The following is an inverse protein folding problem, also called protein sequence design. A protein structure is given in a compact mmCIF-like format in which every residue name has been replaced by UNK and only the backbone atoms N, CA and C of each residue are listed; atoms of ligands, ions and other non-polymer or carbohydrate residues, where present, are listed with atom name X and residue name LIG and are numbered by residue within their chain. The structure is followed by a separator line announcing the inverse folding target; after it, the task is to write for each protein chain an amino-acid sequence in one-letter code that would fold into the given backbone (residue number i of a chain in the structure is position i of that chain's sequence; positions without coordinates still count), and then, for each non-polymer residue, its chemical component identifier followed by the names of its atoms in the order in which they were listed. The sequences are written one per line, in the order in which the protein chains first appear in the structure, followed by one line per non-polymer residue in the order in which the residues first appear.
data_IF_285156383216
#
_entry.id   IF_285156383216
#
_cell.length_a   1.000
_cell.length_b   1.000
_cell.length_c   1.000
_cell.angle_alpha   90.00
_cell.angle_beta   90.00
_cell.angle_gamma   90.00
#
_symmetry.space_group_name_H-M   'P 1'
#
loop_
_entity.id
_entity.type
_entity.pdbx_description
1 polymer ?
#
# COMPACT_ATOMS: atom_id res chain seq x y z
N UNK A 1 17.86 13.57 8.37
CA UNK A 1 17.93 12.12 6.31
C UNK A 1 19.51 11.13 6.85
N UNK A 2 18.46 9.65 6.99
CA UNK A 2 17.92 9.76 5.38
C UNK A 2 16.86 9.80 5.56
N UNK A 3 16.16 10.85 5.02
CA UNK A 3 14.73 10.36 4.22
C UNK A 3 15.07 9.12 3.08
N UNK A 4 13.91 8.40 3.13
CA UNK A 4 13.85 7.05 2.36
C UNK A 4 15.01 7.22 0.48
N UNK A 5 15.99 7.10 1.00
CA UNK A 5 16.88 7.10 -0.11
C UNK A 5 16.97 5.79 -1.24
N UNK A 6 16.53 6.25 -2.32
CA UNK A 6 17.68 4.95 -3.29
C UNK A 6 16.96 3.77 -3.01
N UNK A 7 15.60 3.08 -2.42
CA UNK A 7 15.23 2.24 -2.27
C UNK A 7 13.91 2.38 -3.33
N UNK A 8 13.03 3.41 -3.74
CA UNK A 8 11.74 3.59 -5.07
C UNK A 8 12.88 3.18 -6.50
N UNK A 9 13.97 3.95 -6.59
CA UNK A 9 14.44 3.25 -7.80
C UNK A 9 14.94 1.76 -8.28
N UNK A 10 15.96 1.54 -6.89
CA UNK A 10 16.17 0.07 -7.21
C UNK A 10 15.40 -1.47 -6.86
N UNK A 11 13.48 -0.56 -6.24
CA UNK A 11 12.75 -1.54 -6.24
C UNK A 11 11.79 -1.53 -7.45
N UNK A 12 11.68 -0.52 -8.10
CA UNK A 12 11.38 -0.69 -9.11
C UNK A 12 11.76 -1.36 -10.03
N UNK A 13 13.50 -1.41 -9.89
CA UNK A 13 13.96 -1.89 -10.59
C UNK A 13 14.18 -3.54 -11.02
N UNK A 14 13.63 -3.52 -9.48
CA UNK A 14 13.55 -5.12 -8.75
C UNK A 14 12.09 -6.07 -8.94
N UNK A 15 11.65 -4.76 -9.06
CA UNK A 15 9.71 -4.81 -9.86
C UNK A 15 9.71 -5.35 -11.03
N UNK A 16 10.24 -4.77 -11.91
CA UNK A 16 10.79 -4.97 -13.35
C UNK A 16 11.67 -6.23 -13.31
N UNK A 17 12.87 -6.39 -12.64
CA UNK A 17 13.46 -7.64 -13.14
C UNK A 17 12.86 -9.21 -12.33
N UNK A 18 12.05 -8.83 -11.12
CA UNK A 18 11.29 -10.04 -10.94
C UNK A 18 10.36 -10.26 -11.65
N UNK A 19 9.37 -9.61 -12.47
CA UNK A 19 8.08 -9.37 -13.59
C UNK A 19 9.13 -9.98 -14.61
N UNK A 20 10.31 -9.80 -15.33
CA UNK A 20 10.96 -10.37 -16.38
C UNK A 20 11.91 -11.63 -16.19
N UNK A 21 12.25 -11.94 -14.73
CA UNK A 21 12.63 -12.91 -14.70
C UNK A 21 11.66 -14.73 -14.60
N UNK A 22 10.33 -14.57 -14.17
CA UNK A 22 9.90 -15.43 -14.25
C UNK A 22 9.21 -15.22 -15.43
N UNK A 23 9.52 -14.72 -16.61
CA UNK A 23 9.36 -15.27 -17.91
C UNK A 23 9.76 -16.45 -18.66
N UNK A 24 11.51 -17.01 -18.38
CA UNK A 24 12.25 -18.08 -18.81
C UNK A 24 12.32 -18.74 -17.81
N UNK A 25 11.62 -19.88 -17.64
CA UNK A 25 11.79 -20.94 -17.24
C UNK A 25 10.53 -22.29 -18.23
N UNK A 26 11.28 -22.64 -19.58
CA UNK A 26 10.56 -23.81 -20.35
C UNK A 26 10.93 -23.53 -21.71
N UNK A 27 12.15 -23.84 -22.17
CA UNK A 27 12.16 -24.79 -23.37
C UNK A 27 13.79 -25.04 -23.76
N UNK A 28 13.74 -26.94 -23.40
CA UNK A 28 15.52 -27.23 -24.09
C UNK A 28 14.61 -27.60 -25.69
N UNK A 29 15.62 -27.37 -26.17
CA UNK A 29 15.63 -28.89 -27.08
C UNK A 29 17.40 -29.16 -27.33
N UNK A 30 17.92 -29.96 -28.09
CA UNK A 30 19.58 -30.67 -27.94
C UNK A 30 19.88 -29.87 -29.33
N UNK A 31 21.55 -29.91 -29.20
CA UNK A 31 22.41 -30.01 -30.48
C UNK A 31 22.17 -30.00 -32.15
N UNK A 32 22.91 -28.93 -32.45
CA UNK A 32 23.53 -29.33 -33.61
C UNK A 32 24.52 -28.25 -34.18
N UNK A 33 25.84 -28.28 -34.31
CA UNK A 33 27.02 -27.47 -35.19
C UNK A 33 27.01 -26.22 -35.61
N UNK A 34 27.94 -25.85 -35.44
CA UNK A 34 28.96 -24.20 -36.32
C UNK A 34 28.69 -23.60 -36.92
N UNK A 35 28.84 -22.38 -36.83
CA UNK A 35 30.60 -21.59 -37.52
C UNK A 35 30.99 -20.08 -37.30
N UNK A 36 31.54 -19.99 -36.95
CA UNK A 36 32.63 -19.12 -36.42
C UNK A 36 32.33 -17.69 -37.09
N UNK A 37 32.09 -16.78 -36.87
CA UNK A 37 33.44 -16.00 -35.24
C UNK A 37 33.78 -14.21 -35.81
N UNK A 38 33.39 -13.64 -34.48
CA UNK A 38 34.27 -12.15 -34.50
C UNK A 38 33.69 -11.85 -33.58
N UNK A 39 33.69 -11.80 -32.15
CA UNK A 39 34.90 -10.63 -31.70
C UNK A 39 34.43 -8.95 -31.52
N UNK A 40 34.13 -9.47 -29.82
CA UNK A 40 34.56 -8.03 -29.28
C UNK A 40 33.88 -8.39 -27.83
N UNK A 41 35.69 -8.97 -27.29
CA UNK A 41 35.31 -9.23 -25.85
C UNK A 41 36.16 -7.41 -25.28
N UNK A 42 35.27 -7.24 -24.11
CA UNK A 42 36.10 -6.41 -23.12
C UNK A 42 35.40 -7.17 -21.81
N UNK A 43 37.38 -7.83 -21.32
CA UNK A 43 36.96 -8.46 -19.61
C UNK A 43 37.00 -7.54 -18.72
N UNK A 44 36.24 -8.11 -17.84
CA UNK A 44 36.45 -7.87 -16.66
C UNK A 44 36.10 -8.51 -15.55
N UNK A 45 36.87 -8.49 -14.38
CA UNK A 45 36.84 -9.71 -13.33
C UNK A 45 35.94 -10.16 -12.86
N UNK A 46 35.61 -11.76 -13.08
CA UNK A 46 34.54 -12.31 -12.03
C UNK A 46 35.65 -13.27 -10.92
N UNK A 47 35.85 -11.76 -10.22
CA UNK A 47 36.89 -12.39 -8.73
C UNK A 47 35.84 -12.07 -7.35
N UNK A 48 34.57 -12.06 -7.17
CA UNK A 48 33.98 -11.91 -5.64
C UNK A 48 33.03 -12.79 -5.51
N UNK A 49 32.30 -13.62 -5.14
CA UNK A 49 31.28 -14.27 -5.10
C UNK A 49 31.17 -14.17 -3.15
N UNK A 50 30.76 -13.17 -3.44
CA UNK A 50 30.30 -12.71 -1.96
C UNK A 50 29.10 -14.09 -1.41
N UNK A 51 28.70 -14.77 -0.65
CA UNK A 51 28.18 -15.99 -0.07
C UNK A 51 27.57 -15.24 1.11
N UNK A 52 26.67 -14.92 0.89
CA UNK A 52 25.51 -14.09 2.06
C UNK A 52 25.54 -15.87 2.52
N UNK A 53 26.42 -15.63 3.46
CA UNK A 53 25.91 -16.59 5.12
C UNK A 53 24.26 -15.72 5.90
N UNK A 54 23.32 -16.82 6.05
CA UNK A 54 22.35 -15.94 6.94
C UNK A 54 22.81 -15.81 8.14
N UNK A 55 23.15 -14.39 8.34
CA UNK A 55 23.27 -14.29 10.06
C UNK A 55 21.62 -14.99 10.60
N UNK A 56 22.11 -15.56 12.29
CA UNK A 56 20.67 -15.91 12.98
C UNK A 56 20.22 -14.94 13.43
N UNK A 57 18.79 -14.81 13.28
CA UNK A 57 17.88 -14.11 13.59
C UNK A 57 17.85 -14.79 15.19
N UNK A 58 17.95 -13.56 15.63
CA UNK A 58 18.05 -13.15 17.42
C UNK A 58 16.98 -12.15 17.35
N UNK A 59 15.51 -12.07 18.19
CA UNK A 59 15.31 -10.85 18.99
C UNK A 59 14.62 -9.83 18.30
N UNK A 60 13.60 -9.73 18.67
CA UNK A 60 12.56 -8.86 18.84
C UNK A 60 12.81 -7.42 18.05
N UNK A 61 12.94 -7.03 16.91
CA UNK A 61 12.84 -5.69 16.35
C UNK A 61 11.84 -5.02 16.54
N UNK A 62 11.61 -3.95 17.69
CA UNK A 62 10.92 -3.06 17.28
C UNK A 62 11.41 -1.84 16.82
N UNK A 63 10.83 -1.83 15.37
CA UNK A 63 10.97 -0.52 14.89
C UNK A 63 11.12 1.01 15.51
N UNK A 64 12.15 1.20 15.56
CA UNK A 64 12.32 2.76 16.00
C UNK A 64 12.33 3.61 15.23
N UNK A 65 11.40 4.16 14.44
CA UNK A 65 11.27 5.36 13.94
C UNK A 65 11.30 6.49 14.65
N UNK A 66 12.30 7.19 14.31
CA UNK A 66 12.28 8.51 14.59
C UNK A 66 11.42 9.03 14.51
N UNK A 67 10.81 10.04 15.28
CA UNK A 67 9.65 10.67 15.52
C UNK A 67 9.55 11.87 13.99
N UNK A 68 8.98 11.96 13.12
CA UNK A 68 8.95 13.01 11.79
C UNK A 68 9.30 14.29 12.47
N UNK A 69 10.02 15.13 12.10
CA UNK A 69 10.37 16.48 12.54
C UNK A 69 8.96 17.46 11.86
N UNK A 70 8.84 18.20 12.31
CA UNK A 70 7.13 19.18 11.59
C UNK A 70 8.04 19.94 10.15
N UNK A 71 9.22 19.33 9.87
CA UNK A 71 9.36 19.94 8.09
C UNK A 71 8.92 18.83 7.29
N UNK A 72 9.05 17.52 8.08
CA UNK A 72 8.72 16.05 7.46
C UNK A 72 6.88 15.60 7.21
N UNK A 73 6.56 16.21 8.74
CA UNK A 73 4.81 16.36 7.93
C UNK A 73 4.71 17.12 7.15
N UNK A 74 4.98 18.88 7.19
CA UNK A 74 4.51 19.67 6.43
C UNK A 74 5.12 19.38 4.86
N UNK A 75 6.22 18.64 4.53
CA UNK A 75 6.03 18.26 3.28
C UNK A 75 5.38 16.67 2.88
N UNK A 76 5.30 16.04 3.64
CA UNK A 76 4.33 14.48 3.58
C UNK A 76 2.48 15.64 2.90
N UNK A 77 2.38 16.27 4.11
CA UNK A 77 0.95 17.52 3.69
C UNK A 77 0.34 18.10 2.15
N UNK A 78 1.66 18.84 2.13
CA UNK A 78 1.92 19.46 0.95
C UNK A 78 1.88 18.34 -0.62
N UNK A 79 2.09 17.13 -0.38
CA UNK A 79 2.18 16.29 -1.22
C UNK A 79 1.42 14.92 -1.48
N UNK A 80 -0.07 15.24 -0.49
CA UNK A 80 -0.92 14.15 0.24
C UNK A 80 -2.15 15.02 -1.05
N UNK A 81 -2.07 15.82 -2.09
CA UNK A 81 -2.87 15.77 -3.01
C UNK A 81 -2.74 15.06 -4.24
N UNK A 82 -1.28 15.01 -4.55
CA UNK A 82 -1.07 13.70 -5.14
C UNK A 82 -1.41 12.62 -5.75
N UNK A 83 -1.42 12.06 -4.45
CA UNK A 83 -1.90 10.70 -4.25
C UNK A 83 -3.02 10.62 -3.91
N UNK A 84 -4.00 11.69 -4.46
CA UNK A 84 -5.46 11.33 -4.24
C UNK A 84 -6.08 11.21 -5.45
N UNK A 85 -7.28 10.39 -5.45
CA UNK A 85 -8.33 10.05 -6.56
C UNK A 85 -8.75 11.57 -7.01
N UNK A 86 -8.69 11.63 -8.48
CA UNK A 86 -9.46 12.62 -9.26
C UNK A 86 -11.09 12.87 -8.59
N UNK A 87 -11.15 14.66 -8.62
CA UNK A 87 -12.76 14.96 -7.58
C UNK A 87 -14.05 14.31 -8.26
N UNK A 88 -14.13 13.55 -9.45
CA UNK A 88 -14.96 13.73 -10.18
C UNK A 88 -15.36 12.27 -9.65
N UNK A 89 -14.38 11.07 -9.68
CA UNK A 89 -14.49 9.72 -9.28
C UNK A 89 -15.74 9.42 -7.97
N UNK A 90 -15.90 10.27 -7.18
CA UNK A 90 -17.06 9.97 -6.37
C UNK A 90 -18.34 10.36 -6.65
N UNK A 91 -17.99 11.09 -7.90
CA UNK A 91 -19.83 11.53 -8.22
C UNK A 91 -19.78 10.40 -8.97
N UNK A 92 -19.14 9.90 -10.06
CA UNK A 92 -19.13 8.90 -11.54
C UNK A 92 -19.45 7.56 -10.63
N UNK A 93 -18.93 7.46 -9.61
CA UNK A 93 -19.12 6.11 -8.79
C UNK A 93 -20.70 6.21 -8.46
N UNK A 94 -21.04 7.34 -7.54
CA UNK A 94 -22.39 7.21 -6.81
C UNK A 94 -23.64 7.20 -8.40
N UNK A 95 -23.34 7.83 -9.43
CA UNK A 95 -23.91 8.26 -10.61
C UNK A 95 -23.67 5.79 -11.23
N UNK A 96 -23.41 5.59 -10.83
CA UNK A 96 -22.91 4.03 -11.09
C UNK A 96 -23.12 2.60 -10.05
N UNK A 97 -24.84 2.35 -9.56
CA UNK A 97 -24.66 1.57 -8.65
C UNK A 97 -23.72 0.21 -9.08
N UNK A 98 -23.70 -0.34 -10.22
CA UNK A 98 -22.69 -1.41 -9.95
C UNK A 98 -21.32 -1.47 -10.40
N UNK A 99 -20.82 0.24 -10.17
CA UNK A 99 -19.29 0.19 -10.32
C UNK A 99 -19.09 0.46 -8.46
N UNK A 100 -20.11 0.78 -7.66
CA UNK A 100 -19.80 0.69 -6.17
C UNK A 100 -19.91 -0.64 -5.24
N UNK A 101 -21.02 -1.41 -6.38
CA UNK A 101 -21.03 -3.01 -5.50
C UNK A 101 -19.30 -3.61 -6.24
N UNK A 102 -18.89 -3.31 -7.52
CA UNK A 102 -17.53 -4.06 -7.85
C UNK A 102 -16.56 -3.56 -7.40
N UNK A 103 -16.47 -2.43 -6.73
CA UNK A 103 -15.44 -1.71 -5.88
C UNK A 103 -15.07 -2.47 -4.41
N UNK A 104 -16.72 -2.11 -4.19
CA UNK A 104 -16.93 -2.99 -2.83
C UNK A 104 -16.55 -4.48 -2.40
N UNK A 105 -16.85 -5.27 -3.52
CA UNK A 105 -16.15 -6.60 -3.44
C UNK A 105 -15.03 -6.40 -3.63
N UNK A 106 -14.30 -6.01 -4.28
CA UNK A 106 -12.57 -5.71 -4.63
C UNK A 106 -11.67 -5.26 -3.63
N UNK A 107 -12.09 -4.55 -2.80
CA UNK A 107 -12.04 -3.97 -1.61
C UNK A 107 -12.21 -5.07 -0.57
N UNK A 108 -13.30 -5.80 -0.09
CA UNK A 108 -13.31 -6.66 0.88
C UNK A 108 -12.46 -8.36 0.45
N UNK A 109 -11.82 -8.22 -0.93
CA UNK A 109 -10.90 -9.29 -1.28
C UNK A 109 -9.56 -9.07 -1.30
N UNK A 110 -9.34 -7.48 -1.38
CA UNK A 110 -8.14 -7.11 -0.63
C UNK A 110 -8.00 -7.27 0.50
N UNK A 111 -8.81 -6.91 1.61
CA UNK A 111 -8.61 -6.73 2.76
C UNK A 111 -8.46 -8.28 3.07
N UNK A 112 -9.43 -9.25 3.08
CA UNK A 112 -9.19 -10.61 3.13
C UNK A 112 -7.97 -11.00 3.32
N UNK A 113 -7.14 -10.92 1.55
CA UNK A 113 -6.08 -11.33 1.73
C UNK A 113 -4.71 -11.02 2.45
N UNK A 114 -4.84 -9.22 2.54
CA UNK A 114 -3.98 -8.91 3.72
C UNK A 114 -4.19 -9.80 4.99
N UNK A 115 -5.44 -10.03 5.39
CA UNK A 115 -5.10 -10.68 6.55
C UNK A 115 -5.08 -11.91 6.52
N UNK A 116 -5.08 -12.90 5.14
CA UNK A 116 -4.37 -14.31 5.20
C UNK A 116 -2.79 -13.92 4.93
N UNK A 117 -2.38 -13.19 4.44
CA UNK A 117 -0.90 -13.25 4.13
C UNK A 117 -0.32 -12.30 5.95
N UNK A 118 -0.78 -12.06 6.37
CA UNK A 118 -0.76 -10.97 7.56
C UNK A 118 0.13 -9.46 6.83
N UNK A 119 -0.26 -9.34 5.87
CA UNK A 119 0.60 -8.19 5.24
C UNK A 119 0.19 -6.76 6.82
N UNK A 120 1.18 -6.26 5.89
CA UNK A 120 1.24 -4.31 7.00
C UNK A 120 -0.15 -4.30 6.06
N UNK A 121 -0.73 -3.31 7.68
CA UNK A 121 -1.66 -2.05 7.06
C UNK A 121 -1.74 -1.50 6.07
N UNK A 122 -0.33 -0.68 6.34
CA UNK A 122 0.13 -0.04 4.86
C UNK A 122 0.08 -0.64 3.42
N UNK A 123 0.20 -1.95 3.38
CA UNK A 123 0.15 -2.42 2.40
C UNK A 123 -1.43 -2.73 1.68
N UNK A 124 -2.22 -2.93 2.58
CA UNK A 124 -3.88 -3.10 2.43
C UNK A 124 -4.19 -1.43 1.84
N UNK A 125 -3.88 -0.53 2.94
CA UNK A 125 -4.43 0.97 2.60
C UNK A 125 -3.60 1.43 1.04
N UNK A 126 -2.43 1.13 0.32
CA UNK A 126 -1.82 1.00 -0.73
C UNK A 126 -2.62 0.72 -2.02
N UNK A 127 -3.31 -0.89 -1.42
CA UNK A 127 -3.84 -1.68 -2.66
C UNK A 127 -4.92 -0.96 -3.02
N UNK A 128 -5.95 -0.70 -2.16
CA UNK A 128 -7.05 0.32 -1.97
C UNK A 128 -6.93 1.62 -2.75
N UNK A 129 -5.72 2.60 -2.48
CA UNK A 129 -5.46 4.21 -2.82
C UNK A 129 -5.11 3.58 -4.67
N UNK A 130 -4.22 2.65 -4.93
CA UNK A 130 -3.91 2.17 -6.48
C UNK A 130 -4.92 2.02 -7.32
N UNK A 131 -6.21 1.17 -6.45
CA UNK A 131 -7.31 0.65 -7.05
C UNK A 131 -8.36 2.14 -7.75
N UNK A 132 -8.29 2.57 -6.82
CA UNK A 132 -9.47 4.07 -6.84
C UNK A 132 -8.53 5.12 -7.70
N UNK A 133 -7.46 5.43 -7.30
CA UNK A 133 -6.73 6.08 -8.27
C UNK A 133 -7.06 5.79 -9.76
N UNK A 134 -6.59 4.40 -10.54
CA UNK A 134 -6.61 3.75 -11.32
C UNK A 134 -8.26 4.03 -11.84
N UNK A 135 -8.99 3.83 -11.28
CA UNK A 135 -10.56 3.97 -11.52
C UNK A 135 -11.06 5.69 -11.38
N UNK A 136 -10.28 5.92 -10.71
CA UNK A 136 -10.55 7.52 -10.94
C UNK A 136 -10.08 8.00 -12.48
N UNK A 137 -9.13 7.56 -12.98
CA UNK A 137 -8.58 8.17 -14.20
C UNK A 137 -9.39 7.12 -15.95
N UNK A 138 -9.39 6.09 -15.19
CA UNK A 138 -10.13 5.24 -16.09
C UNK A 138 -11.30 4.38 -16.19
N UNK A 139 -12.29 3.85 -16.88
CA UNK A 139 -13.40 3.51 -16.90
C UNK A 139 -13.53 1.61 -17.33
N UNK A 140 -13.35 0.76 -16.53
CA UNK A 140 -13.68 -0.40 -16.73
C UNK A 140 -14.69 -1.26 -17.38
N UNK A 141 -14.38 -1.89 -18.32
CA UNK A 141 -15.47 -2.18 -18.70
C UNK A 141 -16.38 -3.33 -18.34
N UNK A 142 -17.81 -2.95 -18.85
CA UNK A 142 -19.03 -3.81 -18.14
C UNK A 142 -18.80 -5.01 -18.46
N UNK A 143 -17.78 -6.07 -18.03
CA UNK A 143 -17.90 -7.50 -18.17
C UNK A 143 -17.31 -8.19 -17.22
N UNK A 144 -18.40 -8.67 -16.75
CA UNK A 144 -19.13 -9.92 -15.76
C UNK A 144 -18.27 -9.43 -14.55
N UNK A 145 -17.48 -8.92 -14.07
CA UNK A 145 -16.36 -8.21 -13.07
C UNK A 145 -15.40 -8.94 -12.97
N UNK A 146 -14.89 -9.01 -13.75
CA UNK A 146 -13.41 -10.27 -14.22
C UNK A 146 -12.04 -8.89 -14.13
N UNK A 147 -12.68 -7.41 -14.41
CA UNK A 147 -12.03 -6.04 -14.74
C UNK A 147 -11.07 -5.72 -13.56
N UNK A 148 -12.44 -6.01 -12.62
CA UNK A 148 -12.51 -5.32 -10.94
C UNK A 148 -11.37 -6.60 -10.01
N UNK A 149 -11.56 -7.23 -10.79
CA UNK A 149 -11.09 -8.49 -9.55
C UNK A 149 -9.43 -8.21 -10.19
N UNK A 150 -9.00 -8.27 -11.97
CA UNK A 150 -7.57 -8.28 -12.33
C UNK A 150 -7.01 -7.36 -11.57
N UNK A 151 -7.94 -5.95 -11.88
CA UNK A 151 -6.96 -4.89 -11.08
C UNK A 151 -7.18 -4.85 -9.53
N UNK A 152 -7.55 -5.24 -9.01
CA UNK A 152 -7.44 -5.62 -7.26
C UNK A 152 -6.50 -6.28 -7.38
N UNK A 153 -6.06 -7.42 -7.78
CA UNK A 153 -4.93 -8.47 -7.82
C UNK A 153 -3.88 -7.62 -8.25
N UNK A 154 -3.61 -7.04 -9.01
CA UNK A 154 -2.73 -6.31 -9.47
C UNK A 154 -2.63 -5.08 -8.46
N UNK A 155 -3.09 -4.08 -8.00
CA UNK A 155 -2.68 -3.08 -7.36
C UNK A 155 -2.47 -3.78 -5.58
N UNK A 156 -2.83 -5.07 -5.20
CA UNK A 156 -2.42 -5.73 -4.24
C UNK A 156 -0.77 -6.25 -4.45
N UNK A 157 -1.22 -6.76 -5.84
CA UNK A 157 0.50 -7.07 -5.70
C UNK A 157 1.56 -6.45 -5.82
N UNK A 158 1.52 -5.08 -7.03
CA UNK A 158 1.73 -3.74 -6.23
C UNK A 158 2.59 -3.58 -5.62
N UNK A 159 1.47 -3.10 -4.27
CA UNK A 159 1.64 -2.88 -2.49
C UNK A 159 2.30 -3.76 -2.29
N UNK A 160 1.92 -5.32 -2.32
CA UNK A 160 3.01 -5.68 -1.72
C UNK A 160 4.46 -5.64 -2.17
N UNK A 161 4.50 -5.68 -3.10
CA UNK A 161 6.18 -5.71 -3.29
C UNK A 161 6.50 -3.97 -2.90
N UNK A 162 5.93 -3.49 -2.54
CA UNK A 162 6.15 -1.79 -2.11
C UNK A 162 6.89 -2.39 -0.73
N UNK A 163 5.74 -2.67 -0.25
CA UNK A 163 5.73 -2.23 1.35
C UNK A 163 6.53 -3.92 2.55
N UNK A 164 6.01 -5.18 1.90
CA UNK A 164 6.50 -6.61 2.27
C UNK A 164 7.94 -6.77 1.77
N UNK A 165 8.66 -7.16 2.70
CA UNK A 165 9.89 -8.10 2.96
C UNK A 165 9.45 -9.07 1.67
N UNK A 166 8.68 -10.03 1.81
CA UNK A 166 8.46 -10.91 1.46
C UNK A 166 7.21 -11.23 0.53
N UNK A 167 6.93 -11.29 -1.08
CA UNK A 167 5.81 -11.64 -1.32
C UNK A 167 5.52 -12.68 -2.05
N UNK A 168 4.33 -13.52 -1.42
CA UNK A 168 3.84 -14.28 -2.63
C UNK A 168 3.72 -14.58 -4.00
N UNK A 169 3.68 -15.43 -4.71
CA UNK A 169 3.64 -15.78 -6.34
C UNK A 169 2.86 -15.03 -6.64
N UNK A 170 2.24 -14.76 -8.06
CA UNK A 170 1.30 -14.13 -8.57
C UNK A 170 -0.04 -15.01 -8.61
N UNK A 171 0.24 -16.54 -8.72
CA UNK A 171 -0.91 -17.30 -8.52
C UNK A 171 -1.21 -17.71 -7.40
N UNK A 172 -0.33 -17.22 -6.27
CA UNK A 172 -0.98 -17.75 -4.74
C UNK A 172 -1.29 -16.72 -4.06
N UNK A 173 -1.17 -15.67 -4.45
CA UNK A 173 -2.15 -13.83 -4.27
C UNK A 173 -3.76 -14.20 -4.33
N UNK A 174 -3.92 -15.26 -5.35
CA UNK A 174 -5.49 -15.66 -6.48
C UNK A 174 -5.94 -16.56 -5.12
N UNK A 175 -5.73 -15.97 -3.57
CA UNK A 175 -6.84 -17.11 -2.71
C UNK A 175 -8.13 -16.59 -2.89
N UNK A 176 -9.36 -17.52 -1.76
CA UNK A 176 -10.27 -17.47 -1.41
C UNK A 176 -11.21 -18.26 -2.51
N UNK A 177 -11.11 -18.99 -3.54
CA UNK A 177 -12.07 -19.80 -4.72
C UNK A 177 -12.14 -18.24 -5.34
N UNK A 178 -11.39 -17.76 -6.00
CA UNK A 178 -11.76 -15.85 -6.85
C UNK A 178 -12.95 -17.11 -8.04
N UNK A 179 -13.88 -16.08 -7.91
CA UNK A 179 -14.46 -16.25 -9.81
C UNK A 179 -13.51 -16.57 -10.87
N UNK A 180 -12.45 -15.78 -10.31
CA UNK A 180 -11.55 -15.85 -11.92
C UNK A 180 -10.04 -15.94 -11.31
N UNK A 181 -9.39 -16.83 -12.14
CA UNK A 181 -8.00 -16.78 -11.98
C UNK A 181 -6.99 -16.46 -13.19
N UNK A 182 -5.78 -15.71 -13.14
CA UNK A 182 -5.77 -14.68 -14.14
C UNK A 182 -4.20 -15.57 -13.92
N UNK A 183 -3.53 -15.68 -15.31
CA UNK A 183 -1.89 -15.86 -15.38
C UNK A 183 -1.43 -14.81 -14.86
N UNK A 184 0.13 -15.26 -14.25
CA UNK A 184 1.06 -13.75 -13.78
C UNK A 184 1.32 -13.16 -14.83
N UNK A 185 1.50 -13.18 -16.45
CA UNK A 185 1.33 -12.65 -17.52
C UNK A 185 0.38 -11.42 -17.37
N UNK A 186 -0.68 -11.82 -17.32
CA UNK A 186 -2.30 -10.98 -17.44
C UNK A 186 -1.95 -10.13 -15.76
N UNK A 187 -1.71 -10.38 -15.15
CA UNK A 187 -1.58 -9.65 -14.10
C UNK A 187 -0.66 -8.88 -14.12
N UNK A 188 0.83 -9.25 -14.39
CA UNK A 188 2.17 -8.23 -14.74
C UNK A 188 1.81 -7.14 -15.86
N UNK A 189 0.65 -7.11 -16.82
CA UNK A 189 0.35 -6.06 -17.76
C UNK A 189 -0.76 -5.25 -16.89
N UNK A 190 -0.96 -5.73 -16.20
CA UNK A 190 -2.14 -4.47 -15.28
C UNK A 190 -1.32 -4.40 -14.45
N UNK A 191 -0.47 -4.52 -13.48
CA UNK A 191 0.34 -3.65 -13.47
C UNK A 191 1.37 -3.10 -13.86
N UNK A 192 1.51 -3.23 -15.18
CA UNK A 192 2.17 -1.69 -15.78
C UNK A 192 1.37 -0.22 -16.11
N UNK A 193 0.13 -1.31 -16.32
CA UNK A 193 -1.35 -0.35 -16.19
C UNK A 193 -1.66 0.50 -15.53
N UNK A 194 -1.14 -0.11 -14.34
CA UNK A 194 -1.66 0.85 -13.12
C UNK A 194 -0.50 1.60 -12.58
N UNK A 195 0.84 1.42 -12.89
CA UNK A 195 2.12 2.01 -12.84
C UNK A 195 2.05 3.00 -13.69
N UNK A 196 1.48 2.86 -14.96
CA UNK A 196 1.79 4.20 -15.57
C UNK A 196 0.68 5.35 -15.76
N UNK A 197 -0.87 4.68 -15.22
CA UNK A 197 -2.13 5.30 -14.67
C UNK A 197 -1.32 6.12 -13.67
N UNK A 198 -0.80 5.63 -12.74
CA UNK A 198 -0.44 6.23 -11.78
C UNK A 198 0.69 7.23 -11.59
N UNK A 199 1.27 7.31 -12.83
CA UNK A 199 2.50 8.05 -12.87
C UNK A 199 4.01 7.35 -12.44
N UNK A 200 3.78 6.60 -12.18
CA UNK A 200 5.02 5.68 -11.14
C UNK A 200 5.17 6.40 -9.70
N UNK A 201 3.72 6.55 -9.23
CA UNK A 201 3.63 7.30 -8.00
C UNK A 201 3.55 6.49 -7.11
N UNK A 202 4.21 5.48 -6.79
CA UNK A 202 3.34 4.20 -5.59
C UNK A 202 3.40 4.35 -4.69
N UNK A 203 5.27 5.24 -4.03
CA UNK A 203 4.73 5.47 -3.02
C UNK A 203 4.19 7.17 -2.07
N UNK A 204 3.00 6.76 -2.40
CA UNK A 204 2.41 7.45 -1.96
C UNK A 204 2.03 7.50 -0.27
N UNK A 205 1.65 9.00 -0.26
CA UNK A 205 1.58 9.52 1.30
C UNK A 205 0.41 8.73 1.75
N UNK A 206 0.53 7.98 3.20
CA UNK A 206 -0.77 7.48 3.58
C UNK A 206 -1.26 7.67 5.43
N UNK A 207 -2.26 7.43 5.56
CA UNK A 207 -2.57 7.83 6.97
C UNK A 207 -1.44 7.25 8.18
N UNK A 208 -0.94 6.36 7.74
CA UNK A 208 0.19 6.14 8.94
C UNK A 208 0.83 6.38 9.10
N UNK A 209 1.63 7.40 7.98
CA UNK A 209 2.89 8.28 7.84
C UNK A 209 2.80 9.32 8.97
N UNK A 210 1.99 10.04 9.84
CA UNK A 210 1.56 10.48 10.29
C UNK A 210 0.90 10.01 11.78
N UNK A 211 0.33 8.85 12.58
CA UNK A 211 -0.01 8.35 13.28
C UNK A 211 0.87 8.39 14.53
N UNK A 212 2.43 8.20 14.42
CA UNK A 212 3.43 8.44 15.03
C UNK A 212 3.62 9.40 15.57
N UNK A 213 3.63 10.27 14.46
CA UNK A 213 3.78 12.07 15.31
C UNK A 213 2.41 12.56 15.81
N UNK A 214 1.61 12.26 15.23
CA UNK A 214 0.02 12.75 15.67
C UNK A 214 0.41 11.88 17.86
N UNK A 215 0.12 10.79 17.67
CA UNK A 215 0.40 9.90 18.98
C UNK A 215 1.67 10.95 19.97
N UNK A 216 2.28 11.23 19.11
CA UNK A 216 3.58 11.63 20.12
C UNK A 216 2.85 13.34 20.47
N UNK A 217 2.25 13.91 20.20
CA UNK A 217 2.14 15.06 20.45
C UNK A 217 0.33 15.32 21.14
N UNK A 218 -0.17 14.15 21.54
CA UNK A 218 -1.00 13.80 22.66
C UNK A 218 -0.66 14.02 24.01
N UNK A 219 -1.42 14.53 24.83
CA UNK A 219 -1.23 15.16 26.62
C UNK A 219 -0.96 13.80 27.03
N UNK A 220 0.46 13.84 27.65
CA UNK A 220 0.85 11.99 28.11
C UNK A 220 -0.15 12.07 29.29
N UNK A 221 -1.24 10.97 29.28
CA UNK A 221 -2.09 10.50 30.70
C UNK A 221 -0.30 9.55 30.86
N UNK A 222 0.18 10.32 32.04
CA UNK A 222 1.51 9.78 33.21
C UNK A 222 1.27 8.36 33.29
N UNK A 223 1.46 7.45 32.87
CA UNK A 223 1.88 5.80 33.29
C UNK A 223 1.64 4.81 32.59
N UNK A 224 0.94 4.53 31.72
CA UNK A 224 1.14 3.18 30.73
C UNK A 224 1.62 3.16 29.19
N UNK A 225 2.55 4.04 28.47
CA UNK A 225 2.54 4.39 27.45
C UNK A 225 3.06 3.25 26.35
N UNK A 226 3.67 2.09 27.32
CA UNK A 226 4.01 1.57 25.71
C UNK A 226 3.41 0.73 24.98
N UNK A 227 2.33 -0.04 26.38
CA UNK A 227 0.96 -0.99 25.95
C UNK A 227 0.35 -0.20 24.95
N UNK A 228 -0.02 1.08 25.59
CA UNK A 228 -1.38 1.65 25.15
C UNK A 228 -0.65 2.13 23.59
N UNK A 229 0.26 3.09 23.33
CA UNK A 229 0.68 3.50 22.12
C UNK A 229 0.48 1.87 20.92
N UNK A 230 0.97 1.09 21.20
CA UNK A 230 0.71 0.16 20.23
C UNK A 230 -0.39 -0.31 20.37
N UNK A 231 -1.71 -0.47 21.23
CA UNK A 231 -2.92 -0.55 21.12
C UNK A 231 -3.73 0.53 20.58
N UNK A 232 -2.65 2.20 20.47
CA UNK A 232 -3.85 3.08 19.89
C UNK A 232 -3.42 2.91 18.26
N UNK A 233 -2.24 2.64 17.92
CA UNK A 233 -1.75 2.25 16.98
C UNK A 233 -2.49 1.10 16.08
N UNK A 234 -2.97 0.33 16.85
CA UNK A 234 -3.75 -1.15 15.86
C UNK A 234 -5.17 -0.56 15.55
N UNK A 235 -5.54 0.18 17.19
CA UNK A 235 -7.00 0.81 16.77
C UNK A 235 -7.20 1.66 15.72
N UNK A 236 -5.85 2.66 15.61
CA UNK A 236 -6.09 3.63 14.66
C UNK A 236 -6.03 3.03 13.36
N UNK A 237 -5.49 1.86 13.43
CA UNK A 237 -5.33 1.01 11.68
C UNK A 237 -6.11 0.74 11.35
N UNK A 238 -7.16 -0.28 11.74
CA UNK A 238 -8.61 -0.76 11.92
C UNK A 238 -9.59 0.53 11.56
N UNK A 239 -9.63 1.20 12.43
CA UNK A 239 -10.57 2.55 11.53
C UNK A 239 -9.66 3.18 10.51
N UNK A 240 -8.72 3.06 10.09
CA UNK A 240 -8.31 3.73 8.86
C UNK A 240 -8.35 3.00 7.71
N UNK A 241 -8.42 1.53 8.18
CA UNK A 241 -9.18 0.06 7.05
C UNK A 241 -10.56 0.08 6.95
N UNK A 242 -10.92 0.06 7.90
CA UNK A 242 -12.70 0.28 8.03
C UNK A 242 -12.80 1.56 7.15
N UNK A 243 -12.39 2.90 7.58
CA UNK A 243 -12.72 3.71 6.12
C UNK A 243 -12.59 3.27 4.63
N UNK A 244 -11.71 2.65 4.17
CA UNK A 244 -11.49 2.35 2.84
C UNK A 244 -12.77 1.63 2.11
N UNK A 245 -13.67 1.06 2.73
CA UNK A 245 -14.79 0.45 2.50
C UNK A 245 -15.75 1.60 2.06
N UNK A 246 -15.90 2.34 2.90
CA UNK A 246 -16.61 3.12 2.07
C UNK A 246 -16.57 4.67 1.54
N UNK A 247 -17.04 4.65 0.52
CA UNK A 247 -16.86 5.33 -0.66
C UNK A 247 -17.19 6.78 -0.41
N UNK A 248 -17.54 7.36 0.65
CA UNK A 248 -17.61 8.50 1.31
C UNK A 248 -16.29 9.16 1.58
N UNK A 249 -15.32 8.53 2.08
CA UNK A 249 -14.49 8.59 2.81
C UNK A 249 -13.02 9.12 1.69
N UNK A 250 -13.61 8.78 0.46
CA UNK A 250 -12.19 9.20 -0.83
C UNK A 250 -11.87 10.59 -0.68
N UNK A 251 -12.90 11.40 -0.25
CA UNK A 251 -13.21 13.17 0.39
C UNK A 251 -11.93 13.70 0.70
N UNK A 252 -11.31 12.35 2.21
CA UNK A 252 -10.35 12.72 3.84
C UNK A 252 -9.26 12.54 2.68
N UNK A 253 -8.26 13.90 2.89
CA UNK A 253 -6.79 13.88 2.88
C UNK A 253 -5.98 12.63 4.05
N UNK A 254 -5.05 11.62 3.49
CA UNK A 254 -4.67 10.97 5.05
C UNK A 254 -4.01 11.05 5.68
N UNK A 255 -3.57 12.20 6.32
CA UNK A 255 -3.88 13.32 7.25
C UNK A 255 -4.73 13.56 8.28
N UNK A 256 -6.03 13.99 7.36
CA UNK A 256 -7.27 13.96 8.21
C UNK A 256 -7.77 12.80 8.49
N UNK A 257 -7.53 11.53 7.67
CA UNK A 257 -8.02 10.05 7.90
C UNK A 257 -6.99 9.63 9.71
N UNK A 258 -5.66 9.90 9.42
CA UNK A 258 -5.38 9.44 10.61
C UNK A 258 -5.63 10.46 11.56
N UNK A 259 -5.72 11.62 11.96
CA UNK A 259 -6.07 12.58 12.91
C UNK A 259 -7.48 11.58 13.68
N UNK A 260 -8.23 11.91 12.41
CA UNK A 260 -9.27 11.09 13.29
C UNK A 260 -9.43 9.61 13.76
N UNK A 261 -8.94 8.75 12.83
CA UNK A 261 -8.53 7.85 13.38
C UNK A 261 -8.43 7.42 14.89
N UNK A 262 -7.18 8.16 14.83
CA UNK A 262 -6.42 8.25 16.35
C UNK A 262 -7.40 8.99 17.42
N UNK A 263 -8.03 10.04 16.82
CA UNK A 263 -9.07 10.82 18.15
C UNK A 263 -10.22 9.72 18.67
N UNK A 264 -10.91 8.84 17.42
CA UNK A 264 -11.48 7.81 18.02
C UNK A 264 -10.67 6.67 18.69
N UNK A 265 -9.89 6.35 18.42
CA UNK A 265 -8.76 5.40 19.31
C UNK A 265 -8.47 6.23 20.67
N UNK A 266 -8.31 7.01 20.62
CA UNK A 266 -8.14 7.75 22.13
C UNK A 266 -9.59 7.99 22.90
N UNK A 267 -10.37 8.15 22.22
CA UNK A 267 -11.89 8.69 22.64
C UNK A 267 -12.64 7.35 23.45
N UNK A 268 -12.22 6.25 23.01
CA UNK A 268 -12.62 5.18 23.86
C UNK A 268 -12.15 4.90 24.87
N UNK A 269 -10.68 4.76 24.99
CA UNK A 269 -10.26 4.86 26.68
C UNK A 269 -9.98 6.80 27.01
N UNK A 270 -10.79 7.28 26.75
CA UNK A 270 -10.49 8.37 27.60
C UNK A 270 -12.61 8.14 27.69
N UNK A 271 -12.41 7.68 28.99
CA UNK A 271 -13.66 8.00 30.01
C UNK A 271 -13.44 9.90 30.18
N UNK A 272 -14.49 10.26 29.40
CA UNK A 272 -14.66 12.16 29.50
C UNK A 272 -14.76 11.70 31.39
N UNK A 273 -14.19 12.84 32.00
CA UNK A 273 -15.30 12.92 33.38
C UNK A 273 -16.31 14.22 33.00
N UNK A 274 -17.46 13.71 33.13
CA UNK A 274 -18.83 14.28 32.80
C UNK A 274 -18.29 15.06 31.53
N UNK A 275 -20.01 14.90 31.15
CA UNK A 275 -20.08 16.08 30.31
C UNK A 275 -20.26 17.25 31.25
N UNK A 276 -19.13 18.64 31.55
CA UNK A 276 -20.00 19.55 31.49
C UNK A 276 -19.03 20.80 31.03
N UNK A 277 -19.84 20.93 29.60
CA UNK A 277 -19.90 22.86 29.53
C UNK A 277 -18.53 23.53 28.99
N UNK A 278 -18.36 23.14 27.61
CA UNK A 278 -16.93 24.27 27.27
C UNK A 278 -17.06 23.96 26.10
N UNK A 279 -18.35 24.06 24.75
CA UNK A 279 -17.86 24.55 23.49
C UNK A 279 -18.97 24.44 22.66
N UNK A 280 -19.82 25.93 23.70
CA UNK A 280 -20.79 25.82 22.96
C UNK A 280 -21.29 27.80 23.57
N UNK A 281 -20.42 28.65 23.39
CA UNK A 281 -20.81 29.76 23.93
C UNK A 281 -19.57 30.59 23.49
N UNK A 282 -19.14 30.54 22.04
CA UNK A 282 -18.18 31.78 21.14
C UNK A 282 -18.62 31.63 19.96
N UNK A 283 -20.04 31.77 19.45
CA UNK A 283 -20.40 31.80 18.29
C UNK A 283 -21.71 32.51 18.32
N UNK A 284 -21.96 33.26 18.99
CA UNK A 284 -22.84 34.29 19.63
C UNK A 284 -22.79 35.71 20.51
N UNK A 285 -21.38 36.23 20.52
CA UNK A 285 -21.43 37.50 21.30
C UNK A 285 -20.69 38.77 20.69
#
# INVERSE_FOLDING_TARGET
MPLRPSISRIFIITIIQMSLSHSHSHSTPLNSSSVSAASLSCGEDAGEVVTWEPEPFSGHHDKYYPNPDENAISRLIDSESHHMPLPDYLRRCQDRSVDVISRQDSINWMLKVHAHYHFSPVTAFLSVNYFDRYLSSYSLPQANGWPFQLLSVACLSLAAKMEEPQVPLLLDLQVFEPRFVFEPKTIQRMELRVMAALNWRLCSVTPFDYLHYFISKLPSCSTRLSDSFSSIIAASSDLILNTTRVIDFLRFAPSTMAAAALLCATGDNLECPARDVFFHESVNR
#
